data_IF_921850727335
#
_entry.id   IF_921850727335
#
_cell.length_a   1.000
_cell.length_b   1.000
_cell.length_c   1.000
_cell.angle_alpha   90.00
_cell.angle_beta   90.00
_cell.angle_gamma   90.00
#
_symmetry.space_group_name_H-M   'P 1'
#
loop_
_entity.id
_entity.type
_entity.pdbx_description
1 polymer ?
#
# COMPACT_ATOMS: atom_id res chain seq x y z
N UNK A 1 -45.34 53.08 39.76
CA UNK A 1 -45.13 54.56 39.55
C UNK A 1 -43.65 54.96 39.59
N UNK A 2 -43.40 55.82 38.17
CA UNK A 2 -43.27 56.89 38.04
C UNK A 2 -42.58 57.52 39.18
N UNK A 3 -41.22 58.37 39.04
CA UNK A 3 -41.78 59.82 38.26
C UNK A 3 -39.63 60.47 38.09
N UNK A 4 -38.82 59.95 37.13
CA UNK A 4 -38.57 61.11 36.58
C UNK A 4 -37.23 61.85 37.00
N UNK A 5 -36.51 62.43 35.82
CA UNK A 5 -34.91 63.26 35.68
C UNK A 5 -35.30 64.33 36.42
N UNK A 6 -33.82 64.99 37.08
CA UNK A 6 -33.80 66.13 36.10
C UNK A 6 -32.37 66.75 35.76
N UNK A 7 -32.30 67.47 33.90
CA UNK A 7 -31.35 67.90 33.78
C UNK A 7 -30.43 68.59 34.53
N UNK A 8 -28.90 68.93 34.40
CA UNK A 8 -28.66 70.34 34.69
C UNK A 8 -27.54 70.75 33.46
N UNK A 9 -27.37 71.49 32.59
CA UNK A 9 -26.59 71.85 32.00
C UNK A 9 -25.04 72.58 32.57
N UNK A 10 -24.18 72.07 32.05
CA UNK A 10 -22.57 73.04 32.64
C UNK A 10 -21.64 72.46 31.59
N UNK A 11 -20.43 73.47 30.90
CA UNK A 11 -20.14 73.99 30.64
C UNK A 11 -18.74 73.28 29.72
N UNK A 12 -18.42 73.42 28.80
CA UNK A 12 -17.03 73.40 27.72
C UNK A 12 -15.94 73.55 29.15
N UNK A 13 -14.89 72.72 28.87
CA UNK A 13 -13.15 73.01 28.93
C UNK A 13 -12.62 71.97 28.16
N UNK A 14 -11.81 72.24 27.11
CA UNK A 14 -10.87 71.79 26.34
C UNK A 14 -9.82 71.84 26.56
N UNK A 15 -9.24 70.71 27.34
CA UNK A 15 -7.65 70.41 27.45
C UNK A 15 -7.01 68.89 26.43
N UNK A 16 -6.63 69.81 25.58
CA UNK A 16 -5.24 69.06 24.82
C UNK A 16 -4.71 67.73 25.51
N UNK A 17 -4.68 66.64 24.06
CA UNK A 17 -3.41 65.77 24.19
C UNK A 17 -3.14 64.81 24.92
N UNK A 18 -3.73 63.91 25.09
CA UNK A 18 -2.12 62.53 25.37
C UNK A 18 -3.01 61.68 24.47
N UNK A 19 -2.55 61.42 23.26
CA UNK A 19 -2.83 60.12 22.86
C UNK A 19 -1.81 58.97 23.44
N UNK A 20 -2.80 57.85 24.00
CA UNK A 20 -2.36 56.97 24.67
C UNK A 20 -2.11 55.84 23.23
N UNK A 21 -0.88 55.80 22.73
CA UNK A 21 -1.10 54.65 21.61
C UNK A 21 -1.03 53.18 22.71
N UNK A 22 -1.82 52.56 22.97
CA UNK A 22 -1.83 51.33 23.05
C UNK A 22 -1.07 50.82 21.77
N UNK A 23 0.09 50.41 22.16
CA UNK A 23 1.17 49.51 20.70
C UNK A 23 0.45 48.09 21.50
N UNK A 24 -0.79 48.20 21.33
CA UNK A 24 -1.37 46.74 21.18
C UNK A 24 -0.18 45.57 20.69
N UNK A 25 0.76 45.04 21.12
CA UNK A 25 1.76 43.84 20.48
C UNK A 25 0.74 43.25 19.75
N UNK A 26 1.24 42.99 18.41
CA UNK A 26 0.75 42.23 17.95
C UNK A 26 1.19 40.70 18.57
N UNK A 27 0.16 40.13 18.80
CA UNK A 27 0.66 38.84 19.43
C UNK A 27 1.46 37.92 17.81
N UNK A 28 2.51 37.38 17.94
CA UNK A 28 3.05 36.79 16.84
C UNK A 28 1.74 35.80 16.50
N UNK A 29 1.66 36.27 15.42
CA UNK A 29 0.87 35.18 14.59
C UNK A 29 1.93 33.65 14.43
N UNK A 30 1.69 33.15 15.35
CA UNK A 30 2.23 31.52 15.76
C UNK A 30 2.01 31.09 13.97
N UNK A 31 3.72 31.00 13.27
CA UNK A 31 3.40 30.62 11.82
C UNK A 31 2.65 29.98 12.09
N UNK A 32 1.75 29.22 11.28
CA UNK A 32 1.07 28.37 10.87
C UNK A 32 2.37 27.03 10.43
N UNK A 33 2.99 25.86 10.76
CA UNK A 33 3.81 25.12 10.58
C UNK A 33 3.37 24.71 9.59
N UNK A 34 3.99 25.11 8.73
CA UNK A 34 4.50 24.69 6.84
C UNK A 34 4.42 23.63 6.25
N UNK A 35 3.39 22.89 6.37
CA UNK A 35 2.93 21.38 6.12
C UNK A 35 2.54 21.76 4.54
N UNK A 36 3.56 20.74 3.52
CA UNK A 36 3.22 20.16 1.97
C UNK A 36 2.22 19.15 2.54
N UNK A 37 1.20 19.75 1.20
CA UNK A 37 0.30 18.33 1.40
C UNK A 37 0.73 17.23 0.11
N UNK A 38 0.89 15.91 0.24
CA UNK A 38 1.33 15.16 -0.21
C UNK A 38 0.34 13.59 -0.60
N UNK A 39 0.34 13.25 -1.13
CA UNK A 39 -0.39 11.99 -1.70
C UNK A 39 -0.09 10.96 -0.84
N UNK A 40 -1.31 10.29 0.10
CA UNK A 40 -0.61 9.65 1.10
C UNK A 40 -0.57 7.79 0.44
N UNK A 41 -1.25 7.42 -0.80
CA UNK A 41 -1.14 6.70 -1.58
C UNK A 41 0.47 6.23 -1.70
N UNK A 42 1.67 6.52 -2.15
CA UNK A 42 2.91 6.40 -2.67
C UNK A 42 3.78 6.06 -1.31
N UNK A 43 3.07 6.47 -0.14
CA UNK A 43 3.91 6.49 0.82
C UNK A 43 3.57 5.14 1.48
N UNK A 44 2.15 5.23 1.84
CA UNK A 44 1.97 3.44 1.74
C UNK A 44 2.34 2.53 1.16
N UNK A 45 2.85 2.22 -0.48
CA UNK A 45 3.03 1.48 -1.45
C UNK A 45 4.55 1.25 -0.61
N UNK A 46 4.99 2.47 -0.72
CA UNK A 46 6.66 1.83 -0.40
C UNK A 46 6.89 1.92 1.23
N UNK A 47 6.04 2.28 2.26
CA UNK A 47 5.87 1.34 3.81
C UNK A 47 5.92 -0.06 3.50
N UNK A 48 4.90 -0.59 3.05
CA UNK A 48 4.55 -2.06 2.73
C UNK A 48 5.58 -2.59 1.75
N UNK A 49 6.07 -2.28 0.53
CA UNK A 49 7.15 -2.59 -0.20
C UNK A 49 8.53 -2.80 0.82
N UNK A 50 8.51 -1.78 1.38
CA UNK A 50 10.00 -1.50 2.66
C UNK A 50 9.51 -3.16 3.52
N UNK A 51 8.52 -3.21 4.16
CA UNK A 51 7.74 -4.21 5.36
C UNK A 51 8.08 -5.50 4.83
N UNK A 52 7.83 -5.74 3.19
CA UNK A 52 8.07 -6.84 2.62
C UNK A 52 9.37 -7.12 2.86
N UNK A 53 10.28 -6.25 2.33
CA UNK A 53 11.75 -6.06 2.17
C UNK A 53 12.43 -7.11 3.52
N UNK A 54 12.25 -5.90 4.27
CA UNK A 54 12.18 -6.63 5.80
C UNK A 54 12.10 -7.84 5.98
N UNK A 55 10.49 -8.50 6.06
CA UNK A 55 9.99 -9.55 6.34
C UNK A 55 10.39 -10.42 6.00
N UNK A 56 10.61 -10.79 3.76
CA UNK A 56 10.70 -11.61 3.03
C UNK A 56 11.73 -11.12 2.19
N UNK A 57 12.72 -11.38 2.60
CA UNK A 57 14.07 -10.49 1.61
C UNK A 57 14.43 -11.16 0.54
N UNK A 58 14.30 -12.31 0.03
CA UNK A 58 14.02 -13.17 -1.05
C UNK A 58 12.85 -13.19 -2.17
N UNK A 59 11.42 -12.79 -1.74
CA UNK A 59 10.21 -12.95 -2.04
C UNK A 59 10.35 -14.12 -2.95
N UNK A 60 10.55 -14.85 -1.99
CA UNK A 60 10.90 -16.19 -3.25
C UNK A 60 9.38 -17.07 -2.74
N UNK A 61 8.20 -16.99 -4.28
CA UNK A 61 7.34 -17.28 -4.01
C UNK A 61 6.80 -18.87 -3.65
N UNK A 62 7.56 -19.89 -3.88
CA UNK A 62 8.07 -20.99 -3.06
C UNK A 62 7.95 -20.88 -1.38
N UNK A 63 8.68 -20.27 -0.34
CA UNK A 63 8.96 -20.15 0.46
C UNK A 63 7.97 -19.46 1.47
N UNK A 64 7.42 -18.38 0.40
CA UNK A 64 6.07 -17.74 0.96
C UNK A 64 4.86 -18.06 1.00
N UNK A 65 4.92 -19.60 -0.31
CA UNK A 65 3.60 -19.76 0.10
C UNK A 65 3.38 -20.45 1.20
N UNK A 66 4.49 -21.21 1.97
CA UNK A 66 4.94 -21.92 2.80
C UNK A 66 4.00 -20.41 4.24
N UNK A 67 4.87 -19.66 4.45
CA UNK A 67 5.15 -18.49 5.34
C UNK A 67 3.35 -18.76 5.27
N UNK A 68 2.99 -17.93 4.07
CA UNK A 68 1.66 -17.92 4.14
C UNK A 68 0.69 -19.28 4.95
N UNK A 69 0.66 -20.28 4.35
CA UNK A 69 0.14 -21.21 4.59
C UNK A 69 0.42 -21.40 6.18
N UNK A 70 1.97 -21.23 6.81
CA UNK A 70 1.80 -21.10 8.05
C UNK A 70 0.62 -20.24 8.99
N UNK A 71 1.21 -19.09 8.37
CA UNK A 71 0.37 -17.97 8.93
C UNK A 71 -1.16 -17.69 8.74
N UNK A 72 -1.95 -18.78 7.94
CA UNK A 72 -3.59 -18.97 7.27
C UNK A 72 -3.96 -20.23 8.81
N UNK A 73 -2.90 -20.79 9.24
CA UNK A 73 -2.90 -21.78 9.81
C UNK A 73 -3.42 -23.39 8.76
N UNK A 74 -3.36 -23.19 7.42
CA UNK A 74 -3.50 -24.10 6.45
C UNK A 74 -2.36 -25.27 6.46
N UNK A 75 -1.68 -25.25 7.03
CA UNK A 75 -0.35 -26.06 6.92
C UNK A 75 0.25 -26.15 8.49
N UNK A 76 0.72 -27.14 8.59
CA UNK A 76 1.68 -27.35 10.34
C UNK A 76 2.93 -27.53 10.43
N UNK A 77 4.21 -27.37 11.41
CA UNK A 77 5.43 -27.13 10.78
C UNK A 77 5.91 -28.58 9.99
N UNK A 78 5.45 -29.70 10.65
CA UNK A 78 5.88 -31.00 9.95
C UNK A 78 5.82 -31.07 8.20
N UNK A 79 4.90 -30.27 7.81
CA UNK A 79 4.76 -30.30 6.51
C UNK A 79 5.45 -29.24 5.71
N UNK A 80 5.96 -28.05 6.55
CA UNK A 80 7.23 -27.41 5.87
C UNK A 80 8.24 -27.70 6.27
N UNK A 81 8.75 -28.74 7.33
CA UNK A 81 9.97 -29.24 7.45
C UNK A 81 10.13 -30.18 6.16
N UNK A 82 9.32 -31.14 5.81
CA UNK A 82 9.12 -31.46 4.84
C UNK A 82 9.45 -30.96 3.32
N UNK A 83 8.65 -30.15 3.30
CA UNK A 83 9.01 -28.91 2.41
C UNK A 83 11.01 -28.79 2.30
N UNK A 84 11.15 -28.13 3.13
CA UNK A 84 12.53 -27.93 3.48
C UNK A 84 13.59 -28.86 3.07
N UNK A 85 13.01 -30.13 3.38
CA UNK A 85 14.06 -31.58 2.98
C UNK A 85 13.80 -31.77 1.49
N UNK A 86 12.30 -31.27 0.73
CA UNK A 86 12.66 -32.27 -0.41
C UNK A 86 13.10 -30.37 -1.58
N UNK A 87 13.69 -29.54 -0.55
CA UNK A 87 14.08 -28.39 -1.24
C UNK A 87 15.95 -29.12 -1.13
N UNK A 88 16.06 -29.63 -0.38
CA UNK A 88 17.55 -30.20 0.05
C UNK A 88 18.06 -29.79 1.26
N UNK A 89 17.20 -28.81 2.19
CA UNK A 89 17.63 -28.18 3.12
C UNK A 89 17.51 -29.32 4.40
N UNK A 90 17.78 -29.02 5.08
CA UNK A 90 17.60 -29.70 7.02
C UNK A 90 17.41 -28.33 7.69
N UNK A 91 15.61 -28.38 8.10
CA UNK A 91 15.37 -27.34 8.78
C UNK A 91 15.71 -27.42 10.80
N UNK A 92 15.99 -28.13 11.14
CA UNK A 92 17.12 -28.35 12.45
C UNK A 92 18.59 -27.52 12.19
N UNK A 93 18.90 -27.37 10.92
CA UNK A 93 20.12 -26.61 10.58
C UNK A 93 19.57 -24.87 10.39
N UNK A 94 18.58 -24.60 10.20
CA UNK A 94 18.17 -23.04 10.36
C UNK A 94 18.25 -22.38 11.14
N UNK A 95 18.63 -21.47 12.06
CA UNK A 95 18.79 -20.22 12.53
C UNK A 95 17.40 -20.13 12.94
N UNK A 96 17.01 -19.96 14.07
CA UNK A 96 15.48 -19.30 14.45
C UNK A 96 15.28 -17.82 14.43
N UNK A 97 16.93 -17.02 13.95
CA UNK A 97 16.90 -15.81 13.45
C UNK A 97 18.06 -15.49 12.65
N UNK A 98 17.92 -14.25 12.05
CA UNK A 98 18.99 -13.88 11.15
C UNK A 98 19.05 -14.30 9.89
N UNK A 99 18.25 -15.72 9.47
CA UNK A 99 19.06 -16.18 8.25
C UNK A 99 16.95 -16.12 7.32
N UNK A 100 17.32 -15.85 5.97
CA UNK A 100 16.31 -15.88 4.83
C UNK A 100 15.02 -17.03 5.38
N UNK A 101 15.41 -17.27 5.54
CA UNK A 101 14.34 -19.21 6.04
C UNK A 101 13.92 -19.05 7.76
N UNK A 102 14.57 -18.76 8.18
CA UNK A 102 13.99 -18.41 9.68
C UNK A 102 12.77 -18.25 10.07
N UNK A 103 11.85 -17.81 9.36
CA UNK A 103 10.06 -17.48 9.43
C UNK A 103 9.91 -19.07 9.37
N UNK A 104 10.63 -19.44 8.67
CA UNK A 104 9.88 -20.68 8.25
C UNK A 104 9.65 -22.41 9.47
N UNK A 105 10.42 -21.76 10.56
CA UNK A 105 11.14 -22.44 11.55
C UNK A 105 11.26 -22.23 12.98
N UNK A 106 10.97 -20.98 12.94
CA UNK A 106 11.21 -20.16 14.64
C UNK A 106 9.67 -20.26 14.93
N UNK A 107 8.55 -20.47 14.61
CA UNK A 107 7.02 -21.01 15.40
C UNK A 107 6.75 -19.40 15.42
N UNK A 108 7.47 -18.68 15.19
CA UNK A 108 6.74 -16.56 15.16
C UNK A 108 5.35 -16.37 14.39
N UNK A 109 4.30 -17.01 15.24
CA UNK A 109 2.81 -16.63 13.68
C UNK A 109 2.55 -15.03 13.98
N UNK A 110 2.96 -14.23 14.50
CA UNK A 110 3.10 -12.81 14.30
C UNK A 110 3.35 -12.16 13.08
N UNK A 111 5.38 -12.67 12.93
CA UNK A 111 5.66 -12.26 11.98
C UNK A 111 5.52 -13.15 10.68
N UNK A 112 5.40 -14.30 10.80
CA UNK A 112 4.69 -15.15 9.94
C UNK A 112 3.72 -14.51 9.18
N UNK A 113 2.50 -13.65 10.15
CA UNK A 113 1.21 -13.27 9.42
C UNK A 113 1.54 -11.91 9.10
N UNK A 114 2.71 -11.29 9.59
CA UNK A 114 3.00 -9.84 8.98
C UNK A 114 3.82 -9.71 7.49
N UNK A 115 4.82 -11.03 7.92
CA UNK A 115 5.11 -11.57 6.24
C UNK A 115 4.27 -11.89 5.39
N UNK A 116 3.71 -12.85 5.32
CA UNK A 116 2.57 -13.43 4.62
C UNK A 116 1.70 -11.58 4.36
N UNK A 117 1.04 -10.90 4.48
CA UNK A 117 0.16 -10.09 4.80
C UNK A 117 0.99 -8.61 3.47
N UNK A 118 2.31 -8.82 3.88
CA UNK A 118 3.02 -7.83 3.07
C UNK A 118 3.20 -8.30 1.60
N UNK A 119 3.70 -9.39 1.66
CA UNK A 119 4.46 -10.48 0.28
C UNK A 119 2.76 -10.16 -0.28
N UNK A 120 1.39 -10.25 0.04
CA UNK A 120 0.79 -10.35 -0.72
C UNK A 120 -0.12 -9.06 -1.02
N UNK A 121 0.08 -8.25 -0.23
CA UNK A 121 -0.15 -6.78 -0.72
C UNK A 121 0.77 -6.22 -1.76
N UNK A 122 1.83 -6.38 -1.90
CA UNK A 122 3.37 -6.16 -3.16
C UNK A 122 2.75 -7.01 -3.81
N UNK A 123 2.32 -8.44 -4.23
CA UNK A 123 2.60 -8.78 -5.42
C UNK A 123 1.45 -8.87 -6.53
N UNK A 124 0.51 -7.69 -6.05
CA UNK A 124 -0.58 -7.01 -7.25
C UNK A 124 0.13 -5.58 -7.71
N UNK A 125 0.93 -5.48 -6.71
CA UNK A 125 2.23 -3.92 -7.19
C UNK A 125 3.14 -4.10 -7.99
N UNK A 126 3.51 -5.66 -8.46
CA UNK A 126 4.71 -5.92 -9.41
C UNK A 126 3.98 -6.34 -10.52
N UNK A 127 4.77 -6.20 -11.63
CA UNK A 127 4.41 -6.80 -12.44
C UNK A 127 4.21 -8.02 -12.77
N UNK A 128 3.18 -9.01 -13.65
CA UNK A 128 2.83 -10.18 -13.59
C UNK A 128 4.22 -11.30 -14.28
N UNK A 129 4.60 -11.45 -12.79
CA UNK A 129 5.33 -12.66 -13.00
C UNK A 129 5.14 -13.64 -14.04
N UNK A 130 5.71 -14.11 -15.13
CA UNK A 130 5.08 -15.53 -16.17
C UNK A 130 5.88 -16.54 -16.11
N UNK A 131 6.98 -16.60 -14.70
CA UNK A 131 7.20 -17.90 -14.51
C UNK A 131 6.09 -18.75 -14.33
N UNK A 132 6.26 -19.96 -14.38
CA UNK A 132 5.15 -20.73 -13.92
C UNK A 132 3.75 -21.00 -14.63
N UNK A 133 3.61 -19.53 -15.54
CA UNK A 133 2.42 -19.87 -16.37
C UNK A 133 3.00 -20.23 -18.14
N UNK A 134 4.56 -19.86 -18.11
CA UNK A 134 4.62 -21.02 -19.44
C UNK A 134 4.59 -22.36 -19.55
N UNK A 135 3.95 -23.10 -20.53
CA UNK A 135 4.25 -24.21 -20.97
C UNK A 135 5.08 -24.77 -21.81
N UNK A 136 6.23 -25.60 -21.85
CA UNK A 136 6.92 -25.84 -23.36
C UNK A 136 5.76 -26.87 -24.05
N UNK A 137 5.76 -26.20 -25.34
CA UNK A 137 5.10 -26.91 -25.78
C UNK A 137 5.85 -28.47 -26.63
N UNK A 138 5.61 -29.51 -26.70
CA UNK A 138 5.97 -30.73 -26.73
C UNK A 138 6.34 -30.79 -28.54
N UNK A 139 7.46 -30.95 -29.05
CA UNK A 139 7.63 -30.64 -30.34
C UNK A 139 7.22 -31.89 -31.22
N UNK A 140 6.53 -30.95 -32.10
CA UNK A 140 5.98 -32.40 -33.20
C UNK A 140 7.13 -33.43 -33.63
N UNK A 141 6.11 -34.57 -33.36
CA UNK A 141 7.61 -35.86 -34.12
C UNK A 141 8.27 -35.20 -35.59
N UNK A 142 9.18 -35.36 -35.54
CA UNK A 142 9.87 -35.00 -36.80
C UNK A 142 9.11 -35.58 -38.23
N UNK A 143 8.35 -35.64 -39.21
CA UNK A 143 8.76 -36.23 -40.01
C UNK A 143 9.68 -36.08 -41.42
N UNK A 144 10.34 -34.85 -40.99
CA UNK A 144 11.25 -34.57 -42.20
C UNK A 144 12.64 -34.03 -41.34
N UNK A 145 14.02 -34.76 -41.75
CA UNK A 145 15.12 -34.74 -41.41
C UNK A 145 15.86 -33.68 -41.85
N UNK A 146 15.59 -32.32 -42.68
CA UNK A 146 16.17 -31.42 -43.23
C UNK A 146 15.33 -30.38 -43.31
N UNK A 147 14.71 -29.74 -41.97
CA UNK A 147 14.14 -28.59 -41.42
C UNK A 147 14.70 -28.11 -40.32
N UNK A 148 15.54 -27.24 -39.95
CA UNK A 148 15.85 -26.73 -38.36
C UNK A 148 14.36 -26.54 -37.44
N UNK A 149 14.81 -27.23 -36.46
CA UNK A 149 13.92 -26.74 -35.59
C UNK A 149 13.29 -25.80 -35.00
N UNK A 150 12.22 -25.19 -35.55
CA UNK A 150 11.63 -23.93 -35.08
C UNK A 150 11.27 -24.13 -33.58
N UNK A 151 12.29 -24.14 -32.58
CA UNK A 151 11.61 -23.55 -31.67
C UNK A 151 10.10 -22.89 -31.29
N UNK A 152 9.10 -23.41 -30.85
CA UNK A 152 7.94 -22.90 -30.68
C UNK A 152 8.01 -22.11 -29.14
N UNK A 153 7.54 -20.53 -29.43
CA UNK A 153 7.98 -19.88 -28.44
C UNK A 153 6.80 -20.29 -27.16
N UNK A 154 6.82 -20.24 -25.83
CA UNK A 154 6.73 -20.89 -24.96
C UNK A 154 5.21 -20.19 -24.88
N UNK A 155 3.74 -21.12 -24.10
CA UNK A 155 2.64 -20.44 -24.70
C UNK A 155 1.95 -20.03 -23.48
N UNK A 156 1.55 -19.09 -23.37
CA UNK A 156 0.74 -19.26 -21.45
C UNK A 156 -0.44 -20.02 -21.41
N UNK A 157 -0.49 -20.60 -20.09
CA UNK A 157 -1.50 -21.44 -19.42
C UNK A 157 -2.56 -20.63 -18.92
N UNK A 158 -3.45 -20.51 -20.04
CA UNK A 158 -4.57 -19.77 -20.04
C UNK A 158 -4.97 -20.44 -18.81
N UNK A 159 -5.60 -21.80 -18.42
CA UNK A 159 -5.74 -22.26 -17.30
C UNK A 159 -5.15 -21.71 -15.52
N UNK A 160 -4.22 -21.95 -15.63
CA UNK A 160 -3.25 -21.00 -14.49
C UNK A 160 -3.41 -19.32 -14.52
N UNK A 161 -3.52 -19.08 -15.42
CA UNK A 161 -3.71 -17.47 -15.33
C UNK A 161 -5.42 -16.88 -14.92
N UNK A 162 -6.04 -17.71 -15.61
CA UNK A 162 -7.40 -17.42 -14.91
C UNK A 162 -7.48 -18.02 -13.84
N UNK A 163 -6.84 -19.10 -13.10
CA UNK A 163 -6.81 -19.57 -11.61
C UNK A 163 -6.43 -18.42 -10.88
N UNK A 164 -5.46 -17.70 -11.24
CA UNK A 164 -4.49 -16.51 -10.69
C UNK A 164 -5.49 -15.37 -10.19
N UNK A 165 -6.32 -14.94 -11.20
CA UNK A 165 -7.25 -13.58 -11.04
C UNK A 165 -8.03 -13.44 -10.06
N UNK A 166 -9.05 -13.98 -9.58
CA UNK A 166 -9.55 -13.79 -8.27
C UNK A 166 -8.95 -13.54 -7.43
N UNK A 167 -7.68 -13.89 -6.89
CA UNK A 167 -6.65 -13.74 -6.10
C UNK A 167 -5.94 -12.22 -6.04
N UNK A 168 -5.40 -11.78 -7.80
CA UNK A 168 -5.28 -10.69 -7.74
C UNK A 168 -6.18 -9.42 -7.37
N UNK A 169 -7.44 -9.77 -8.18
CA UNK A 169 -8.66 -9.10 -7.48
C UNK A 169 -8.88 -8.70 -6.11
N UNK A 170 -9.16 -9.97 -4.97
CA UNK A 170 -9.57 -9.84 -3.45
C UNK A 170 -8.06 -9.31 -3.06
N UNK A 171 -6.68 -9.42 -3.54
CA UNK A 171 -5.38 -8.60 -3.22
C UNK A 171 -5.84 -6.90 -3.17
N UNK A 172 -6.13 -6.65 -4.52
CA UNK A 172 -5.92 -5.07 -4.67
C UNK A 172 -7.28 -4.70 -4.27
N UNK A 173 -8.21 -5.12 -3.85
CA UNK A 173 -9.73 -4.53 -3.17
C UNK A 173 -9.11 -4.41 -1.69
N UNK A 174 -8.47 -5.54 -0.72
CA UNK A 174 -7.80 -5.49 0.41
C UNK A 174 -6.65 -4.53 0.33
N UNK A 175 -5.71 -4.19 -0.41
CA UNK A 175 -5.45 -3.00 -0.13
C UNK A 175 -5.30 -2.11 -0.60
N UNK A 176 -6.69 -1.77 -1.10
CA UNK A 176 -7.94 -0.49 -1.55
C UNK A 176 -8.45 0.15 0.20
N UNK A 177 -8.99 -1.56 0.79
CA UNK A 177 -9.28 -1.29 2.38
C UNK A 177 -8.43 -0.55 3.34
N UNK A 178 -7.49 -1.35 3.49
CA UNK A 178 -6.32 -1.30 4.40
C UNK A 178 -5.78 -0.41 4.30
N UNK A 179 -5.34 0.72 3.19
CA UNK A 179 -4.73 1.83 2.65
C UNK A 179 -5.34 3.00 2.96
N UNK A 180 -6.58 3.07 3.07
CA UNK A 180 -7.82 3.78 3.35
C UNK A 180 -7.68 4.08 4.20
N UNK A 181 -8.00 2.92 5.37
CA UNK A 181 -8.36 3.28 6.78
C UNK A 181 -6.73 3.79 7.25
N UNK A 182 -5.72 3.37 6.97
CA UNK A 182 -4.26 3.56 7.46
C UNK A 182 -4.14 5.47 6.70
N UNK A 183 -4.35 5.48 5.82
CA UNK A 183 -4.54 6.75 5.52
C UNK A 183 -5.51 8.31 6.21
N UNK A 184 -6.77 7.74 6.37
CA UNK A 184 -7.62 8.26 7.00
C UNK A 184 -6.51 8.01 8.60
N UNK A 185 -5.72 7.40 9.25
CA UNK A 185 -5.41 7.64 10.79
C UNK A 185 -4.40 8.56 10.37
N UNK A 186 -3.66 8.31 9.20
CA UNK A 186 -2.16 9.36 9.09
C UNK A 186 -3.07 10.48 9.26
N UNK A 187 -3.75 10.75 8.18
CA UNK A 187 -4.26 11.96 8.18
C UNK A 187 -4.71 13.20 9.16
N UNK A 188 -4.68 12.34 10.35
CA UNK A 188 -4.87 12.98 12.10
C UNK A 188 -4.12 13.23 12.83
N UNK A 189 -2.36 12.91 12.24
CA UNK A 189 -1.50 13.22 12.56
C UNK A 189 -0.17 14.34 11.99
N UNK A 190 -0.64 15.15 11.62
CA UNK A 190 0.16 16.71 10.59
C UNK A 190 1.37 16.76 11.37
N UNK A 191 1.96 16.99 10.16
CA UNK A 191 3.62 17.77 10.62
C UNK A 191 4.64 16.55 10.95
N UNK A 192 4.36 15.25 10.56
CA UNK A 192 5.76 13.88 10.46
C UNK A 192 6.42 14.51 9.24
N UNK A 193 7.61 13.70 9.18
CA UNK A 193 8.29 13.65 7.99
C UNK A 193 7.86 13.09 7.11
N UNK A 194 7.82 12.42 5.61
CA UNK A 194 7.88 11.27 4.88
C UNK A 194 8.33 10.03 5.54
N UNK A 195 9.93 9.99 6.21
CA UNK A 195 10.14 8.84 6.85
C UNK A 195 9.07 8.29 8.44
N UNK A 196 8.80 9.20 9.19
CA UNK A 196 7.86 8.97 10.07
C UNK A 196 6.86 8.35 9.49
N UNK A 197 5.95 9.20 8.68
CA UNK A 197 4.90 8.71 7.66
C UNK A 197 4.89 7.18 7.20
N UNK A 198 5.88 7.08 6.76
CA UNK A 198 6.81 5.60 6.09
C UNK A 198 6.75 4.53 7.53
N UNK A 199 7.20 4.85 8.43
CA UNK A 199 7.82 3.38 9.06
C UNK A 199 6.20 3.64 10.29
N UNK A 200 5.59 4.84 10.18
CA UNK A 200 4.08 4.49 11.30
C UNK A 200 3.24 4.08 10.23
N UNK A 201 3.40 3.87 9.20
CA UNK A 201 2.37 3.09 8.10
C UNK A 201 2.86 1.37 8.75
N UNK A 202 4.46 1.33 7.86
CA UNK A 202 4.78 -0.31 8.49
C UNK A 202 4.35 -0.68 9.65
N UNK A 203 4.49 0.16 10.60
CA UNK A 203 3.55 -0.40 12.23
C UNK A 203 2.13 -0.88 12.09
N UNK A 204 1.37 0.38 11.40
CA UNK A 204 -0.48 0.32 11.49
C UNK A 204 -0.42 -1.15 10.77
N UNK A 205 0.54 -0.95 9.02
CA UNK A 205 0.24 -3.02 8.62
C UNK A 205 0.40 -3.90 9.44
N UNK A 206 1.62 -3.58 10.20
CA UNK A 206 1.60 -4.74 11.01
C UNK A 206 0.93 -5.40 11.82
N UNK A 207 0.10 -4.24 12.53
CA UNK A 207 -0.79 -4.20 13.71
C UNK A 207 -2.02 -4.91 12.90
N UNK A 208 -2.11 -4.38 11.77
CA UNK A 208 -3.29 -4.94 10.78
C UNK A 208 -3.76 -6.03 9.98
N UNK A 209 -2.40 -7.14 10.17
CA UNK A 209 -1.97 -8.18 9.17
C UNK A 209 -2.99 -9.20 9.60
N UNK A 210 -3.13 -9.42 10.55
CA UNK A 210 -4.20 -10.42 10.99
C UNK A 210 -5.64 -10.34 9.95
N UNK A 211 -6.08 -9.31 10.50
CA UNK A 211 -7.29 -8.54 9.60
C UNK A 211 -7.40 -8.39 8.32
N UNK A 212 -6.22 -8.04 7.76
CA UNK A 212 -5.77 -8.15 6.03
C UNK A 212 -5.85 -9.09 5.87
N UNK A 213 -5.30 -10.90 6.21
CA UNK A 213 -5.61 -12.48 5.91
C UNK A 213 -7.18 -12.74 6.26
N UNK A 214 -7.68 -11.53 6.63
CA UNK A 214 -9.28 -12.52 6.83
C UNK A 214 -10.19 -11.45 5.99
N UNK A 215 -9.51 -10.22 5.54
CA UNK A 215 -10.37 -9.40 4.43
C UNK A 215 -10.38 -10.05 3.28
N UNK A 216 -8.78 -10.97 2.85
CA UNK A 216 -8.61 -11.07 2.02
C UNK A 216 -9.39 -12.47 1.68
N UNK A 217 -9.92 -12.87 2.33
CA UNK A 217 -10.31 -14.29 2.53
C UNK A 217 -12.29 -13.99 2.00
N UNK A 218 -12.92 -12.91 2.30
CA UNK A 218 -13.99 -12.01 2.41
C UNK A 218 -14.10 -11.25 1.22
N UNK A 219 -12.71 -10.92 0.39
CA UNK A 219 -13.20 -10.27 -0.88
C UNK A 219 -12.34 -11.29 -1.90
N UNK A 220 -12.47 -12.69 -1.70
CA UNK A 220 -12.75 -13.46 -3.02
C UNK A 220 -13.74 -13.94 -3.64
N UNK A 221 -13.82 -13.37 -4.76
CA UNK A 221 -15.00 -13.62 -5.60
C UNK A 221 -16.12 -14.81 -5.57
N UNK A 222 -17.11 -14.28 -5.94
CA UNK A 222 -17.99 -15.39 -5.36
C UNK A 222 -17.57 -16.88 -6.68
N UNK A 223 -18.20 -18.09 -6.55
CA UNK A 223 -17.88 -18.60 -7.77
C UNK A 223 -18.57 -18.65 -7.93
N UNK A 224 -18.05 -19.04 -9.82
CA UNK A 224 -18.92 -18.63 -10.97
C UNK A 224 -18.52 -16.85 -11.51
N UNK A 225 -18.23 -16.28 -10.87
CA UNK A 225 -17.09 -15.02 -11.51
C UNK A 225 -16.20 -15.30 -12.72
N UNK A 226 -16.84 -14.97 -13.80
CA UNK A 226 -16.00 -14.82 -14.86
C UNK A 226 -15.42 -13.90 -15.35
N UNK A 227 -13.78 -14.32 -15.51
CA UNK A 227 -12.76 -13.03 -16.45
C UNK A 227 -12.20 -13.03 -17.39
N UNK A 228 -12.23 -12.01 -18.40
CA UNK A 228 -11.97 -11.62 -19.23
C UNK A 228 -10.23 -10.74 -19.55
N UNK A 229 -9.27 -11.55 -19.99
CA UNK A 229 -8.27 -11.00 -20.10
C UNK A 229 -8.30 -9.93 -21.24
N UNK A 230 -7.80 -8.66 -21.27
CA UNK A 230 -8.24 -7.64 -22.33
C UNK A 230 -6.60 -7.51 -23.09
N UNK A 231 -5.92 -7.21 -21.83
CA UNK A 231 -4.11 -7.34 -22.30
C UNK A 231 -3.65 -8.29 -21.30
N UNK A 232 -2.24 -8.76 -22.16
CA UNK A 232 -0.87 -9.45 -21.20
C UNK A 232 0.07 -9.62 -22.34
N UNK A 233 1.20 -8.68 -21.64
CA UNK A 233 2.85 -8.49 -22.33
C UNK A 233 3.32 -8.47 -20.70
N UNK A 234 4.40 -8.44 -21.19
CA UNK A 234 5.59 -8.26 -20.56
C UNK A 234 5.53 -7.20 -19.09
N UNK A 235 5.10 -6.20 -19.80
CA UNK A 235 4.88 -4.92 -18.77
C UNK A 235 3.47 -4.54 -18.16
N UNK A 236 2.41 -5.19 -18.91
CA UNK A 236 1.49 -4.62 -18.93
C UNK A 236 -0.05 -6.09 -18.81
N UNK A 237 -0.77 -5.78 -17.88
CA UNK A 237 -1.55 -7.13 -17.68
C UNK A 237 -3.10 -6.54 -16.82
N UNK A 238 -4.13 -6.80 -17.88
CA UNK A 238 -5.03 -5.76 -17.69
C UNK A 238 -6.21 -6.81 -17.76
N UNK A 239 -7.15 -7.09 -16.92
CA UNK A 239 -8.75 -7.84 -16.92
C UNK A 239 -9.73 -7.72 -16.57
N UNK A 240 -11.11 -7.78 -16.82
CA UNK A 240 -12.42 -7.49 -16.11
C UNK A 240 -13.27 -8.87 -15.51
N UNK A 241 -13.74 -8.63 -14.53
CA UNK A 241 -14.72 -9.28 -14.55
C UNK A 241 -16.20 -9.47 -14.36
N UNK A 242 -16.90 -10.23 -14.57
CA UNK A 242 -18.20 -10.01 -14.51
C UNK A 242 -18.84 -9.56 -13.26
N UNK A 243 -18.40 -8.92 -12.56
CA UNK A 243 -19.35 -8.18 -12.07
C UNK A 243 -18.49 -6.33 -12.18
N UNK A 244 -18.02 -6.62 -13.30
CA UNK A 244 -17.44 -4.99 -13.90
C UNK A 244 -16.55 -4.37 -12.83
N UNK A 245 -15.96 -4.80 -12.47
CA UNK A 245 -14.53 -4.43 -11.91
C UNK A 245 -13.37 -4.42 -12.77
N UNK A 246 -12.42 -4.10 -12.96
CA UNK A 246 -11.73 -3.80 -13.90
C UNK A 246 -9.93 -3.50 -13.11
N UNK A 247 -8.90 -4.49 -13.42
CA UNK A 247 -7.77 -4.74 -12.74
C UNK A 247 -6.67 -4.40 -14.09
N UNK A 248 -6.26 -3.79 -13.50
CA UNK A 248 -5.09 -2.63 -15.02
C UNK A 248 -3.87 -2.55 -13.97
N UNK A 249 -2.48 -3.16 -14.47
CA UNK A 249 -1.29 -2.87 -14.19
C UNK A 249 -0.42 -2.73 -15.53
N UNK A 250 0.48 -1.47 -15.23
CA UNK A 250 1.04 -1.01 -16.71
C UNK A 250 2.08 -0.02 -15.79
N UNK A 251 3.20 0.54 -16.66
CA UNK A 251 3.87 1.85 -16.20
C UNK A 251 3.83 2.99 -14.90
N UNK A 252 2.17 2.93 -15.10
CA UNK A 252 1.66 3.81 -13.92
C UNK A 252 1.30 3.01 -12.50
N UNK A 253 1.90 1.85 -12.62
CA UNK A 253 1.01 0.78 -11.49
C UNK A 253 -0.45 0.19 -11.56
N UNK A 254 -0.77 -0.07 -10.50
CA UNK A 254 -1.71 -0.64 -10.04
C UNK A 254 -2.78 0.77 -10.27
N UNK A 255 -4.22 0.08 -11.49
CA UNK A 255 -5.70 0.40 -11.09
C UNK A 255 -6.17 -0.46 -11.32
N UNK A 256 -7.26 0.01 -9.83
CA UNK A 256 -8.40 -0.93 -9.70
C UNK A 256 -10.00 0.21 -10.04
N UNK A 257 -10.36 -0.02 -11.29
CA UNK A 257 -11.83 0.68 -11.21
C UNK A 257 -13.07 -0.69 -10.63
N UNK A 258 -14.00 0.27 -10.60
CA UNK A 258 -15.33 -0.49 -10.31
C UNK A 258 -16.43 0.09 -10.74
N UNK A 259 -17.03 -0.12 -11.37
CA UNK A 259 -18.13 0.73 -12.11
C UNK A 259 -18.03 2.03 -12.51
N UNK A 260 -16.61 1.89 -13.53
CA UNK A 260 -15.83 2.74 -13.47
C UNK A 260 -15.30 3.61 -12.73
N UNK A 261 -15.57 3.39 -11.56
CA UNK A 261 -14.86 4.52 -10.69
C UNK A 261 -13.37 4.25 -10.31
N UNK A 262 -11.98 4.80 -10.23
CA UNK A 262 -10.78 4.51 -9.82
C UNK A 262 -10.77 4.33 -8.27
N UNK A 263 -10.80 2.81 -8.12
CA UNK A 263 -11.12 2.35 -6.45
C UNK A 263 -10.09 2.14 -6.00
N UNK A 264 -8.89 2.25 -6.55
CA UNK A 264 -7.03 2.63 -6.20
C UNK A 264 -6.71 2.44 -7.41
N UNK A 265 -5.55 3.41 -6.97
CA UNK A 265 -4.53 3.91 -7.97
C UNK A 265 -4.71 5.30 -8.21
N UNK A 266 -3.89 6.17 -9.02
CA UNK A 266 -4.21 7.02 -9.48
C UNK A 266 -3.72 8.15 -8.53
N UNK A 267 -3.46 7.74 -7.29
CA UNK A 267 -3.58 8.65 -5.84
C UNK A 267 -4.88 8.15 -5.14
N UNK A 268 -5.70 7.25 -5.55
CA UNK A 268 -6.60 7.38 -4.95
C UNK A 268 -7.09 6.15 -4.32
N UNK A 269 -7.94 5.69 -3.08
CA UNK A 269 -8.07 5.02 -2.33
C UNK A 269 -9.88 5.08 -2.03
N UNK A 270 -10.87 3.99 -2.47
CA UNK A 270 -11.92 3.91 -2.37
C UNK A 270 -12.44 4.95 -3.05
N UNK A 271 -12.08 5.28 -4.18
CA UNK A 271 -12.97 6.71 -4.57
C UNK A 271 -12.00 7.97 -4.52
N UNK A 272 -11.07 7.97 -3.18
CA UNK A 272 -10.85 9.16 -2.74
C UNK A 272 -9.83 9.63 -2.57
N UNK A 273 -8.97 11.10 -2.93
CA UNK A 273 -7.93 11.57 -2.67
C UNK A 273 -7.82 11.41 -0.98
N UNK A 274 -6.35 11.10 -0.66
CA UNK A 274 -6.19 11.31 0.65
C UNK A 274 -4.45 11.68 0.94
N UNK A 275 -4.69 13.35 1.20
CA UNK A 275 -3.48 14.07 1.63
C UNK A 275 -2.95 14.08 2.53
N UNK A 276 -1.71 13.91 2.89
CA UNK A 276 -0.96 14.31 4.36
C UNK A 276 -0.31 15.53 4.42
N UNK A 277 -0.38 16.07 5.52
CA UNK A 277 0.38 17.53 5.79
C UNK A 277 1.55 17.34 6.58
N UNK A 278 2.80 17.50 5.62
CA UNK A 278 4.06 16.62 5.66
C UNK A 278 5.01 17.67 6.45
N UNK A 279 5.92 17.56 7.15
CA UNK A 279 6.87 18.61 7.26
C UNK A 279 7.82 18.29 6.25
N UNK A 280 7.85 18.89 5.44
CA UNK A 280 8.77 18.63 3.87
C UNK A 280 9.97 19.25 4.06
N UNK A 281 11.15 19.13 4.37
CA UNK A 281 12.42 19.38 4.08
C UNK A 281 12.61 20.72 5.24
N UNK A 282 12.29 20.30 6.18
CA UNK A 282 11.85 21.76 6.91
C UNK A 282 13.01 23.02 7.36
N UNK A 283 14.32 22.24 7.42
CA UNK A 283 15.36 23.33 7.20
C UNK A 283 15.37 24.01 6.38
N UNK A 284 14.95 23.55 4.81
CA UNK A 284 14.94 24.11 3.36
C UNK A 284 13.69 25.23 3.49
N UNK A 285 12.91 24.76 4.31
CA UNK A 285 11.58 25.08 4.03
C UNK A 285 11.84 26.58 5.19
N UNK A 286 12.11 26.76 6.33
CA UNK A 286 12.73 28.35 6.99
C UNK A 286 13.89 28.55 5.87
N UNK A 287 14.95 28.56 5.04
CA UNK A 287 15.75 29.09 4.40
C UNK A 287 15.06 29.91 3.32
N UNK A 288 13.98 29.64 2.72
CA UNK A 288 13.33 29.95 1.52
C UNK A 288 12.55 31.21 2.43
N UNK A 289 11.96 31.24 3.57
CA UNK A 289 10.88 32.31 4.01
C UNK A 289 12.02 33.37 4.52
N UNK A 290 12.79 33.18 4.71
CA UNK A 290 14.39 33.94 4.96
C UNK A 290 14.99 34.89 3.76
N UNK A 291 14.42 34.45 2.66
CA UNK A 291 14.84 35.09 1.39
C UNK A 291 14.39 36.74 1.32
N UNK A 292 15.15 37.44 1.04
CA UNK A 292 14.33 39.10 0.80
C UNK A 292 13.52 39.10 -0.31
N UNK A 293 12.54 39.36 -0.46
CA UNK A 293 11.45 39.66 -1.32
C UNK A 293 11.87 40.66 -2.69
N UNK A 294 11.83 40.55 -3.91
CA UNK A 294 12.85 41.71 -4.47
C UNK A 294 12.32 42.75 -4.40
#
# INVERSE_FOLDING_TARGET
MKTQLPLYFGLLACLSLAGCQEKTASTPTASQPEWLAVPALPILQSAVFSLADALAPHKNPLVMEQICALAKGETQQENVNHFIQQQGGNAQSIPPQGHPLSLLVNGDRKAQTSACAAYLAISVLSPLSLNGLLVEQASAPLQDKNKPVEKRAPQIDQAKLLASLPGKLAIAQTNADFFALIATELQQRPGLTLEQYRQLSMEMFMGLAADYLLRLKEQTPAPGTEYKVLKLDADQFTFVSSTRTLFEYDFSGLKLQQNGMTWFGEGKLLGKDYFLKVAYLPSTAKQLKNTPTP
#
